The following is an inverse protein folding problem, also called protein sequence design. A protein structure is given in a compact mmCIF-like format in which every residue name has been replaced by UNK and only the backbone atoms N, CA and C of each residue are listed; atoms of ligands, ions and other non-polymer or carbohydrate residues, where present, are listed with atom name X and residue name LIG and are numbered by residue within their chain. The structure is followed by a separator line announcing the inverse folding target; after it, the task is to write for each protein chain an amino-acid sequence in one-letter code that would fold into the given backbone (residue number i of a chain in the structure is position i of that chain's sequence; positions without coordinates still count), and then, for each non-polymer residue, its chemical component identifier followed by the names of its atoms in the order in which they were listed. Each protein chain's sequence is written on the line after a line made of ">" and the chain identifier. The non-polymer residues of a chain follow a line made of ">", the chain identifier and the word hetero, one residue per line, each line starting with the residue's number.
data_IF_537858183105
#
_entry.id   IF_537858183105
#
_cell.length_a   1.000
_cell.length_b   1.000
_cell.length_c   1.000
_cell.angle_alpha   90.00
_cell.angle_beta   90.00
_cell.angle_gamma   90.00
#
_symmetry.space_group_name_H-M   'P 1'
#
loop_
_entity.id
_entity.type
_entity.pdbx_description
1 polymer ?
#
# COMPACT_ATOMS: atom_id res chain seq x y z
N UNK A 1 -25.64 12.56 -11.58
CA UNK A 1 -25.01 11.37 -10.94
C UNK A 1 -24.36 10.61 -12.27
N UNK A 2 -23.59 10.04 -12.32
CA UNK A 2 -22.25 9.68 -13.45
C UNK A 2 -22.67 7.89 -13.54
N UNK A 3 -23.85 7.90 -13.20
CA UNK A 3 -24.32 6.03 -13.49
C UNK A 3 -24.89 5.65 -14.67
N UNK A 4 -25.35 6.89 -15.74
CA UNK A 4 -25.77 6.37 -16.70
C UNK A 4 -24.52 6.26 -17.77
N UNK A 5 -23.86 5.65 -17.69
CA UNK A 5 -23.51 5.13 -19.44
C UNK A 5 -24.16 4.73 -20.70
N UNK A 6 -24.64 5.46 -21.33
CA UNK A 6 -24.96 4.88 -22.41
C UNK A 6 -24.17 4.53 -23.33
N UNK A 7 -23.77 3.08 -23.58
CA UNK A 7 -23.15 2.61 -24.56
C UNK A 7 -23.62 2.88 -25.87
N UNK A 8 -23.26 3.84 -26.97
CA UNK A 8 -24.08 4.20 -27.73
C UNK A 8 -23.38 3.04 -29.25
N UNK A 9 -23.39 2.25 -30.06
CA UNK A 9 -22.59 1.29 -30.99
C UNK A 9 -23.40 1.64 -31.81
N UNK A 10 -23.72 2.93 -32.42
CA UNK A 10 -24.11 3.03 -33.97
C UNK A 10 -23.20 2.68 -34.63
N UNK A 11 -23.92 1.96 -36.11
CA UNK A 11 -23.17 2.10 -36.98
C UNK A 11 -22.28 3.51 -37.71
N UNK A 12 -22.92 4.26 -37.42
CA UNK A 12 -22.59 5.39 -37.93
C UNK A 12 -21.30 6.04 -37.29
N UNK A 13 -20.77 5.55 -36.05
CA UNK A 13 -19.85 6.02 -35.49
C UNK A 13 -18.50 5.87 -36.18
N UNK A 14 -17.72 6.79 -36.74
CA UNK A 14 -16.05 6.57 -37.43
C UNK A 14 -15.56 6.49 -36.58
N UNK A 15 -14.33 5.56 -37.07
CA UNK A 15 -13.01 5.35 -35.88
C UNK A 15 -13.09 6.70 -35.59
N UNK A 16 -12.38 7.31 -36.32
CA UNK A 16 -11.84 8.52 -35.97
C UNK A 16 -12.82 9.15 -34.62
N UNK A 17 -14.20 9.24 -34.24
CA UNK A 17 -14.87 9.63 -33.33
C UNK A 17 -14.67 8.73 -32.35
N UNK A 18 -14.47 6.95 -32.42
CA UNK A 18 -14.53 6.60 -31.41
C UNK A 18 -13.17 6.97 -30.74
N UNK A 19 -12.07 6.75 -31.99
CA UNK A 19 -10.62 7.68 -31.25
C UNK A 19 -10.26 8.34 -30.56
N UNK A 20 -11.48 9.63 -30.71
CA UNK A 20 -11.50 11.21 -30.14
C UNK A 20 -12.07 11.10 -28.18
N UNK A 21 -12.56 9.34 -28.02
CA UNK A 21 -13.35 9.79 -26.60
C UNK A 21 -12.61 8.83 -26.05
N UNK A 22 -11.17 8.63 -26.39
CA UNK A 22 -10.36 7.60 -25.80
C UNK A 22 -9.56 8.28 -24.70
N UNK A 23 -9.41 7.96 -23.74
CA UNK A 23 -8.39 8.77 -22.39
C UNK A 23 -7.28 9.33 -23.26
N UNK A 24 -6.19 8.98 -23.47
CA UNK A 24 -5.08 9.46 -23.93
C UNK A 24 -4.29 9.16 -25.34
N UNK A 25 -3.75 9.92 -25.88
CA UNK A 25 -3.31 10.39 -27.55
C UNK A 25 -2.61 8.73 -27.59
N UNK A 26 -1.83 8.00 -26.90
CA UNK A 26 -0.64 6.74 -26.94
C UNK A 26 -1.68 5.28 -26.97
N UNK A 27 -3.35 5.76 -26.33
CA UNK A 27 -4.34 4.45 -26.60
C UNK A 27 -5.14 4.94 -27.57
N UNK A 28 -5.24 6.20 -28.12
CA UNK A 28 -6.14 6.46 -29.33
C UNK A 28 -5.36 6.43 -31.11
N UNK A 29 -4.86 5.19 -31.11
CA UNK A 29 -4.19 4.87 -32.64
C UNK A 29 -4.67 3.17 -32.62
N UNK A 30 -4.96 2.80 -34.14
CA UNK A 30 -5.65 1.73 -34.48
C UNK A 30 -4.58 1.13 -35.99
N UNK A 31 -4.80 0.02 -35.80
CA UNK A 31 -3.56 -0.64 -36.75
C UNK A 31 -4.79 -1.45 -37.27
N UNK A 32 -4.53 -1.68 -39.09
CA UNK A 32 -5.51 -2.56 -39.86
C UNK A 32 -4.79 -3.76 -39.86
N UNK A 33 -5.72 -4.47 -40.76
CA UNK A 33 -5.20 -6.06 -41.02
C UNK A 33 -4.49 -5.61 -41.49
N UNK A 34 -3.58 -4.99 -42.27
CA UNK A 34 -2.37 -5.09 -43.77
C UNK A 34 -1.59 -4.03 -42.88
N UNK A 35 -1.25 -3.44 -41.83
CA UNK A 35 -0.40 -3.34 -40.77
C UNK A 35 -0.16 -2.07 -40.59
N UNK A 36 -1.21 -1.14 -41.29
CA UNK A 36 -1.25 0.40 -41.14
C UNK A 36 -1.37 1.03 -39.98
N UNK A 37 -1.42 2.25 -39.74
CA UNK A 37 -1.71 2.82 -38.36
C UNK A 37 -2.54 4.09 -38.79
N UNK A 38 -3.52 4.02 -38.23
CA UNK A 38 -4.16 4.82 -37.65
C UNK A 38 -4.30 5.91 -36.39
N UNK A 39 -3.93 7.36 -36.80
CA UNK A 39 -2.70 7.97 -35.08
C UNK A 39 -3.43 9.61 -36.51
N UNK A 40 -4.81 9.66 -35.76
CA UNK A 40 -5.00 11.16 -35.90
C UNK A 40 -4.48 12.35 -34.82
N UNK A 41 -4.63 12.02 -33.67
CA UNK A 41 -4.26 12.75 -32.48
C UNK A 41 -2.72 12.46 -32.17
N UNK A 42 -1.75 12.16 -33.09
CA UNK A 42 -0.53 12.03 -32.68
C UNK A 42 -0.17 11.18 -31.72
N UNK A 43 -0.77 9.91 -31.50
CA UNK A 43 0.02 9.01 -30.29
C UNK A 43 1.30 8.29 -30.13
N UNK A 44 1.80 8.56 -31.75
CA UNK A 44 2.99 7.94 -32.31
C UNK A 44 3.94 8.83 -31.55
N UNK A 45 3.70 9.96 -31.64
CA UNK A 45 4.42 11.23 -31.27
C UNK A 45 4.80 11.03 -30.22
N UNK A 46 3.52 11.76 -29.16
CA UNK A 46 3.79 10.93 -27.66
C UNK A 46 4.24 9.84 -27.10
N UNK A 47 3.86 8.99 -27.99
CA UNK A 47 4.93 7.69 -26.96
C UNK A 47 6.49 7.84 -27.38
N UNK A 48 7.15 8.16 -29.14
CA UNK A 48 8.19 9.03 -28.47
C UNK A 48 8.71 9.68 -27.80
N UNK A 49 7.98 10.50 -27.67
CA UNK A 49 8.35 11.68 -26.76
C UNK A 49 8.30 11.45 -24.91
N UNK A 50 7.46 10.11 -24.69
CA UNK A 50 6.81 9.53 -23.26
C UNK A 50 6.47 10.69 -22.80
N UNK A 51 5.41 10.64 -23.78
CA UNK A 51 3.99 11.80 -22.88
C UNK A 51 2.81 11.15 -22.52
N UNK A 52 2.25 11.29 -21.59
CA UNK A 52 0.18 11.31 -21.34
C UNK A 52 -0.29 12.27 -21.43
N UNK A 53 -0.64 11.76 -22.63
CA UNK A 53 -2.07 13.70 -23.15
C UNK A 53 -2.62 13.21 -23.24
N UNK A 54 -4.19 13.57 -22.66
CA UNK A 54 -5.64 13.64 -23.23
C UNK A 54 -5.71 13.58 -24.79
N UNK A 55 -6.45 12.87 -25.11
CA UNK A 55 -6.83 13.36 -26.70
C UNK A 55 -7.83 14.28 -27.13
N UNK A 56 -8.80 14.62 -26.22
CA UNK A 56 -9.72 15.82 -26.43
C UNK A 56 -10.58 16.28 -24.98
N UNK A 57 -11.39 16.89 -25.15
CA UNK A 57 -12.13 17.16 -24.03
C UNK A 57 -12.87 16.47 -23.10
N UNK A 58 -13.57 15.53 -24.42
CA UNK A 58 -14.07 14.36 -23.96
C UNK A 58 -13.26 13.44 -23.34
N UNK A 59 -11.88 13.87 -22.26
CA UNK A 59 -11.85 13.21 -21.22
C UNK A 59 -12.54 13.09 -20.06
N UNK A 60 -13.02 14.60 -19.77
CA UNK A 60 -13.80 14.96 -18.87
C UNK A 60 -15.12 14.24 -18.32
N UNK A 61 -15.63 13.44 -19.59
CA UNK A 61 -16.92 13.04 -19.52
C UNK A 61 -16.62 11.88 -18.75
N UNK A 62 -15.37 11.45 -18.03
CA UNK A 62 -15.70 10.44 -17.45
C UNK A 62 -14.74 10.87 -15.97
N UNK A 63 -14.56 10.80 -14.42
CA UNK A 63 -13.95 11.15 -13.62
C UNK A 63 -12.58 10.12 -13.60
N UNK A 64 -13.15 8.89 -14.19
CA UNK A 64 -12.17 7.79 -13.68
C UNK A 64 -10.92 7.78 -14.71
N UNK A 65 -11.46 8.71 -15.53
CA UNK A 65 -9.89 8.78 -16.28
C UNK A 65 -8.96 9.67 -15.56
N UNK A 66 -9.27 9.79 -14.72
CA UNK A 66 -8.01 11.00 -13.83
C UNK A 66 -6.71 9.55 -12.73
N UNK A 67 -7.86 9.26 -12.53
CA UNK A 67 -7.06 7.37 -11.78
C UNK A 67 -6.61 6.81 -13.05
N UNK A 68 -7.02 6.72 -13.84
CA UNK A 68 -6.46 5.91 -15.43
C UNK A 68 -5.08 6.15 -15.44
N UNK A 69 -4.81 7.69 -15.88
CA UNK A 69 -4.02 8.41 -16.21
C UNK A 69 -2.58 8.34 -15.03
N UNK A 70 -3.08 8.52 -13.54
CA UNK A 70 -2.12 7.91 -12.37
C UNK A 70 -1.56 6.30 -12.46
N UNK A 71 -2.59 5.61 -13.05
CA UNK A 71 -2.15 3.99 -13.25
C UNK A 71 -0.85 4.54 -13.99
N UNK A 72 -0.92 4.85 -15.55
CA UNK A 72 -0.51 4.54 -16.61
C UNK A 72 0.47 5.27 -16.27
N UNK A 73 0.67 6.72 -15.71
CA UNK A 73 2.24 7.19 -14.98
C UNK A 73 2.57 6.19 -14.10
N UNK A 74 2.24 5.44 -13.37
CA UNK A 74 3.05 4.77 -12.23
C UNK A 74 3.47 3.35 -12.94
N UNK A 75 2.70 2.56 -14.02
CA UNK A 75 3.10 1.44 -14.95
C UNK A 75 4.36 2.07 -15.91
N UNK A 76 4.16 2.97 -16.58
CA UNK A 76 5.19 3.76 -17.50
C UNK A 76 6.49 4.42 -16.91
N UNK A 77 6.53 4.57 -15.84
CA UNK A 77 7.47 5.56 -14.71
C UNK A 77 9.07 5.46 -15.15
N UNK A 78 8.93 3.65 -15.14
CA UNK A 78 10.09 3.24 -15.44
C UNK A 78 11.24 3.62 -16.74
N UNK A 79 9.71 3.81 -18.02
CA UNK A 79 10.12 4.04 -18.85
C UNK A 79 10.66 5.66 -19.11
N UNK A 80 10.58 6.78 -17.89
CA UNK A 80 10.19 8.08 -18.31
C UNK A 80 9.16 8.56 -18.83
N UNK A 81 7.97 8.13 -18.97
CA UNK A 81 6.69 8.67 -19.42
C UNK A 81 6.38 9.74 -18.11
N UNK A 82 6.20 10.70 -18.37
CA UNK A 82 5.37 11.90 -17.64
C UNK A 82 4.21 12.67 -18.15
N UNK A 83 3.17 13.05 -17.51
CA UNK A 83 1.93 14.05 -18.01
C UNK A 83 2.16 14.81 -18.68
N UNK A 84 1.28 15.23 -19.49
CA UNK A 84 1.92 16.76 -20.08
C UNK A 84 1.09 18.04 -19.39
N UNK A 85 1.90 19.01 -19.48
CA UNK A 85 1.08 20.21 -18.21
C UNK A 85 -0.27 20.39 -18.66
N UNK A 86 -1.03 20.14 -19.43
CA UNK A 86 -2.20 20.53 -19.85
C UNK A 86 -3.46 19.78 -19.43
N UNK A 87 -2.77 18.02 -19.82
CA UNK A 87 -3.29 17.33 -19.33
C UNK A 87 -3.76 17.07 -17.76
N UNK A 88 -2.28 17.81 -17.06
CA UNK A 88 -2.38 17.70 -15.54
C UNK A 88 -3.39 18.71 -15.16
N UNK A 89 -2.95 20.06 -16.12
CA UNK A 89 -4.52 20.29 -15.45
C UNK A 89 -5.99 20.47 -15.62
N UNK A 90 -5.75 19.56 -16.53
CA UNK A 90 -7.06 19.42 -16.47
C UNK A 90 -7.50 18.52 -15.74
N UNK A 91 -6.43 17.76 -15.11
CA UNK A 91 -7.12 16.62 -13.92
C UNK A 91 -7.02 17.27 -12.73
N UNK A 92 -6.73 18.64 -12.32
CA UNK A 92 -6.37 19.51 -11.75
C UNK A 92 -7.54 20.38 -11.56
N UNK A 93 -8.56 20.89 -12.61
CA UNK A 93 -9.84 20.96 -12.71
C UNK A 93 -11.37 20.08 -12.16
N UNK A 94 -10.95 19.15 -12.66
CA UNK A 94 -11.87 18.09 -12.09
C UNK A 94 -11.56 17.89 -11.47
N UNK A 95 -10.81 17.72 -10.65
CA UNK A 95 -11.05 17.16 -8.84
C UNK A 95 -11.26 18.81 -8.16
N UNK A 96 -10.78 19.81 -8.62
CA UNK A 96 -11.43 20.56 -7.76
C UNK A 96 -13.05 21.15 -8.15
N UNK A 97 -13.22 20.86 -8.89
CA UNK A 97 -15.07 20.89 -9.31
C UNK A 97 -16.04 20.16 -8.70
N UNK A 98 -14.98 18.98 -7.83
CA UNK A 98 -15.59 18.02 -6.88
C UNK A 98 -16.02 16.87 -7.89
N UNK A 99 -15.53 16.22 -8.78
CA UNK A 99 -16.36 15.47 -10.07
C UNK A 99 -15.72 13.95 -9.60
N UNK A 100 -14.63 13.51 -8.61
CA UNK A 100 -14.49 12.57 -8.26
C UNK A 100 -14.81 11.95 -7.13
N UNK A 101 -15.80 12.52 -6.62
CA UNK A 101 -16.48 12.23 -5.09
C UNK A 101 -17.83 11.54 -6.05
N UNK A 102 -17.75 11.33 -7.07
CA UNK A 102 -19.40 10.87 -7.37
C UNK A 102 -18.96 9.11 -8.02
N UNK A 103 -18.10 8.62 -8.05
CA UNK A 103 -16.63 7.55 -8.50
C UNK A 103 -16.98 6.35 -7.42
N UNK A 104 -17.84 5.33 -8.08
CA UNK A 104 -17.74 4.26 -7.41
C UNK A 104 -17.09 3.25 -6.73
N UNK A 105 -16.94 3.21 -5.18
CA UNK A 105 -16.14 2.44 -4.77
C UNK A 105 -15.18 1.56 -5.37
N UNK A 106 -16.19 0.51 -6.11
CA UNK A 106 -15.36 -0.36 -6.74
C UNK A 106 -14.56 -0.46 -7.78
N UNK A 107 -14.86 1.23 -8.93
CA UNK A 107 -14.10 1.34 -9.74
C UNK A 107 -12.37 2.16 -9.36
N UNK A 108 -12.66 2.63 -7.84
CA UNK A 108 -11.99 3.43 -7.75
C UNK A 108 -11.33 2.65 -7.34
N UNK A 109 -11.00 1.46 -6.26
CA UNK A 109 -10.26 0.37 -5.87
C UNK A 109 -9.80 -0.30 -6.86
N UNK A 110 -10.36 -0.69 -7.71
CA UNK A 110 -9.80 -1.49 -9.05
C UNK A 110 -8.86 -0.75 -9.59
N UNK A 111 -8.59 0.43 -10.01
CA UNK A 111 -7.41 1.12 -10.21
C UNK A 111 -6.29 1.24 -9.69
N UNK A 112 -6.57 1.27 -8.40
CA UNK A 112 -5.71 1.37 -7.11
C UNK A 112 -4.97 -0.19 -6.86
N UNK A 113 -5.85 -1.02 -7.28
CA UNK A 113 -5.38 -2.33 -7.40
C UNK A 113 -4.35 -2.26 -8.14
N UNK A 114 -4.98 -1.89 -9.78
CA UNK A 114 -4.40 -2.40 -10.95
C UNK A 114 -2.72 -1.40 -10.62
N UNK A 115 -2.78 -0.32 -9.67
CA UNK A 115 -1.63 0.43 -9.68
C UNK A 115 -0.60 -0.03 -8.53
N UNK A 116 -1.62 -0.40 -6.96
CA UNK A 116 -0.11 -1.08 -6.46
C UNK A 116 0.06 -2.21 -7.13
N UNK A 117 -0.16 -3.35 -7.92
CA UNK A 117 0.68 -3.97 -8.83
C UNK A 117 1.71 -3.39 -9.71
N UNK A 118 1.96 -2.24 -10.30
CA UNK A 118 3.19 -1.64 -10.69
C UNK A 118 4.09 -1.81 -10.34
N UNK A 119 5.35 -2.16 -11.19
CA UNK A 119 6.99 -1.29 -10.65
C UNK A 119 6.61 -0.06 -10.17
N UNK A 120 6.43 0.78 -10.18
CA UNK A 120 6.48 1.75 -9.46
C UNK A 120 5.11 2.59 -8.28
N UNK A 121 4.57 1.83 -7.88
CA UNK A 121 2.95 2.34 -7.31
C UNK A 121 2.68 3.86 -6.25
N UNK A 122 4.32 3.91 -6.11
CA UNK A 122 4.40 5.56 -5.34
C UNK A 122 3.40 6.60 -6.05
N UNK A 123 4.02 6.06 -7.51
CA UNK A 123 3.56 6.79 -8.88
C UNK A 123 2.06 7.41 -8.99
N UNK A 124 1.29 6.71 -8.44
CA UNK A 124 -0.04 6.50 -8.80
C UNK A 124 -0.60 7.93 -7.67
N UNK A 125 -0.02 7.02 -6.53
CA UNK A 125 -0.61 8.54 -5.24
C UNK A 125 0.30 9.82 -5.56
N UNK A 126 1.55 9.95 -5.68
CA UNK A 126 2.41 11.36 -6.18
C UNK A 126 1.09 11.94 -6.94
N UNK A 127 1.06 11.43 -8.00
CA UNK A 127 0.15 11.99 -9.33
C UNK A 127 -0.73 12.30 -8.69
N UNK A 128 -1.64 11.38 -7.78
CA UNK A 128 -2.77 12.24 -7.35
C UNK A 128 -2.79 13.12 -6.87
N UNK A 129 -1.86 13.10 -6.04
CA UNK A 129 -1.54 14.35 -5.00
C UNK A 129 -1.60 15.69 -5.63
N UNK A 130 -1.04 15.31 -6.29
CA UNK A 130 -0.32 16.73 -7.56
C UNK A 130 -1.46 16.97 -8.66
N UNK A 131 -2.48 16.48 -8.80
CA UNK A 131 -3.46 16.95 -9.73
C UNK A 131 -4.96 16.59 -8.50
N UNK A 132 -4.39 17.23 -6.98
CA UNK A 132 -5.38 17.30 -6.27
C UNK A 132 -6.74 16.45 -5.58
N UNK A 133 -6.35 15.59 -6.51
CA UNK A 133 -7.07 14.10 -6.35
C UNK A 133 -6.58 13.44 -4.66
N UNK A 134 -6.13 13.52 -4.26
CA UNK A 134 -5.51 12.75 -3.27
C UNK A 134 -6.30 12.74 -1.99
N UNK A 135 -6.64 13.96 -1.91
CA UNK A 135 -7.32 14.23 -1.02
C UNK A 135 -8.84 14.36 -0.95
N UNK A 136 -9.86 13.77 -2.06
CA UNK A 136 -10.73 13.41 -2.25
C UNK A 136 -10.79 11.56 -1.88
N UNK A 137 -10.15 11.39 -2.82
CA UNK A 137 -10.14 9.96 -2.35
C UNK A 137 -8.99 9.38 -1.70
N UNK A 138 -8.06 9.58 -1.07
CA UNK A 138 -7.09 8.99 0.27
C UNK A 138 -7.44 10.33 1.20
N UNK A 139 -7.78 10.88 1.79
CA UNK A 139 -7.77 12.06 2.77
C UNK A 139 -7.10 11.77 4.15
N UNK A 140 -7.46 10.50 4.42
CA UNK A 140 -6.49 9.81 4.90
C UNK A 140 -4.62 9.44 4.87
N UNK A 141 -4.35 9.40 3.78
CA UNK A 141 -3.12 9.74 2.73
C UNK A 141 -2.54 11.05 3.35
N UNK A 142 -3.48 11.94 2.71
CA UNK A 142 -3.28 13.13 2.14
C UNK A 142 -2.72 14.25 3.27
N UNK A 143 -3.94 13.86 4.76
CA UNK A 143 -3.25 13.95 6.02
C UNK A 143 -2.23 14.10 6.43
N UNK A 144 -1.59 12.91 6.27
CA UNK A 144 0.12 13.03 6.44
C UNK A 144 0.97 13.80 5.65
N UNK A 145 1.04 14.74 5.01
CA UNK A 145 1.68 15.33 4.49
C UNK A 145 1.86 16.69 5.19
N UNK A 146 3.02 16.77 5.68
CA UNK A 146 2.63 18.40 6.85
C UNK A 146 3.55 17.86 8.09
N UNK A 147 3.21 16.38 8.25
CA UNK A 147 2.72 16.08 9.83
C UNK A 147 4.31 15.39 9.92
N UNK A 148 5.34 16.28 10.67
CA UNK A 148 6.71 15.72 11.01
C UNK A 148 6.65 14.27 12.08
N UNK A 149 7.97 13.84 11.59
CA UNK A 149 8.37 13.00 12.02
C UNK A 149 10.08 13.04 13.14
N UNK A 150 10.49 12.35 13.93
CA UNK A 150 11.89 12.52 14.53
C UNK A 150 12.79 12.52 13.93
N UNK A 151 13.67 13.61 12.82
CA UNK A 151 14.67 13.79 12.16
C UNK A 151 15.81 12.39 12.09
N UNK A 152 15.93 12.09 13.85
CA UNK A 152 16.80 10.96 13.94
C UNK A 152 16.13 9.77 13.44
N UNK A 153 14.99 9.04 13.10
CA UNK A 153 14.93 7.85 12.89
C UNK A 153 14.46 8.24 11.04
N UNK A 154 13.77 9.70 10.77
CA UNK A 154 13.05 9.77 9.82
C UNK A 154 14.12 11.22 8.85
N UNK A 155 15.20 11.14 8.29
CA UNK A 155 15.84 12.04 8.25
C UNK A 155 14.88 12.81 6.60
N UNK A 156 14.51 12.15 6.46
CA UNK A 156 13.04 13.31 5.22
C UNK A 156 12.13 14.00 5.88
N UNK A 157 11.83 13.94 7.23
CA UNK A 157 11.03 14.35 8.48
C UNK A 157 9.71 14.27 7.92
N UNK A 158 9.17 14.51 7.04
CA UNK A 158 7.59 14.31 6.66
C UNK A 158 6.79 13.19 6.34
N UNK A 159 5.70 12.86 7.33
CA UNK A 159 4.96 11.40 7.19
C UNK A 159 4.53 11.08 6.06
N UNK A 160 3.97 12.04 4.99
CA UNK A 160 3.37 11.84 4.09
C UNK A 160 4.52 11.20 2.87
N UNK A 161 5.72 11.88 2.62
CA UNK A 161 6.93 11.53 1.80
C UNK A 161 7.65 10.13 2.73
N UNK A 162 7.87 10.15 4.00
CA UNK A 162 8.20 8.80 4.23
C UNK A 162 7.31 7.89 3.77
N UNK A 163 5.40 7.96 3.64
CA UNK A 163 4.97 6.87 3.42
C UNK A 163 5.15 5.81 2.12
N UNK A 164 5.21 7.61 0.90
CA UNK A 164 5.31 7.14 -0.24
C UNK A 164 6.72 6.04 -0.71
N UNK A 165 7.74 6.93 0.51
CA UNK A 165 8.90 6.26 0.56
C UNK A 165 9.15 4.96 0.81
N UNK A 166 8.24 4.56 1.72
CA UNK A 166 8.11 2.85 2.05
C UNK A 166 7.16 1.87 1.25
N UNK A 167 6.29 2.44 0.40
CA UNK A 167 5.40 1.73 -0.66
C UNK A 167 6.13 1.78 -1.82
N UNK A 168 7.31 2.19 -2.09
CA UNK A 168 8.47 2.17 -3.09
C UNK A 168 9.25 0.76 -2.40
N UNK A 169 9.85 1.23 -1.63
CA UNK A 169 10.75 -0.01 -0.83
C UNK A 169 10.02 -1.23 -1.08
N UNK A 170 8.30 -1.53 -0.30
CA UNK A 170 7.79 -2.06 -0.61
C UNK A 170 7.60 -3.33 -1.82
N UNK A 171 7.62 -2.33 -2.72
CA UNK A 171 6.89 -2.60 -4.07
C UNK A 171 8.81 -3.47 -4.61
N UNK A 172 9.90 -3.37 -3.77
CA UNK A 172 11.23 -3.48 -4.34
C UNK A 172 11.19 -5.16 -3.91
N UNK A 173 10.76 -5.38 -2.39
CA UNK A 173 10.65 -6.10 -1.57
C UNK A 173 9.64 -7.42 -1.79
N UNK A 174 8.25 -6.97 -2.41
CA UNK A 174 7.69 -8.15 -2.59
C UNK A 174 6.40 -7.18 -3.65
N UNK A 175 6.16 -8.48 -4.56
CA UNK A 175 5.01 -8.18 -5.46
C UNK A 175 3.42 -8.48 -4.87
N UNK A 176 3.32 -8.54 -3.45
CA UNK A 176 1.85 -8.94 -3.15
C UNK A 176 1.41 -7.46 -2.95
N UNK A 177 0.02 -7.29 -3.11
CA UNK A 177 -0.73 -6.07 -3.60
C UNK A 177 -1.09 -5.90 -1.90
N UNK A 178 -1.26 -7.16 -1.20
CA UNK A 178 -1.49 -6.99 0.75
C UNK A 178 -0.80 -6.42 1.39
N UNK A 179 0.57 -6.96 0.79
CA UNK A 179 1.75 -5.95 1.65
C UNK A 179 1.80 -4.95 0.99
N UNK A 180 1.96 -4.34 -0.23
CA UNK A 180 2.26 -2.94 -0.59
C UNK A 180 0.92 -2.18 0.08
N UNK A 181 -0.01 -2.24 -0.07
CA UNK A 181 -1.63 -1.51 0.69
C UNK A 181 -0.95 -1.63 2.34
N UNK A 182 -0.85 -2.64 2.73
CA UNK A 182 -0.61 -2.28 4.45
C UNK A 182 0.76 -1.69 4.52
N UNK A 183 1.89 -2.00 3.77
CA UNK A 183 2.93 -0.24 3.81
C UNK A 183 2.35 0.77 3.72
N UNK A 184 1.55 1.30 2.95
CA UNK A 184 0.88 2.28 2.38
C UNK A 184 0.75 2.90 3.72
N UNK A 185 -0.30 1.99 4.29
CA UNK A 185 -1.73 2.41 5.66
C UNK A 185 -0.79 2.29 7.00
N UNK A 186 0.32 2.05 6.77
CA UNK A 186 1.27 1.59 8.40
C UNK A 186 1.35 2.62 9.22
N UNK A 187 1.00 4.25 8.93
CA UNK A 187 1.71 5.04 9.48
C UNK A 187 0.32 6.03 9.73
N UNK A 188 -0.75 5.63 9.25
CA UNK A 188 -2.02 6.90 9.10
C UNK A 188 -2.85 7.20 10.49
N UNK A 189 -2.76 6.47 11.69
CA UNK A 189 -2.91 7.11 12.91
C UNK A 189 -1.77 8.13 13.18
N UNK A 190 -0.79 8.44 12.64
CA UNK A 190 0.10 10.15 12.55
C UNK A 190 -0.76 11.15 12.29
N UNK A 191 -1.63 10.95 11.89
CA UNK A 191 -2.45 12.20 10.88
C UNK A 191 -3.37 12.69 12.21
N UNK A 192 -3.48 12.04 12.98
CA UNK A 192 -4.50 12.58 14.01
C UNK A 192 -3.58 12.74 15.53
N UNK A 193 -2.49 12.49 15.54
CA UNK A 193 -2.00 12.86 16.55
C UNK A 193 -1.93 14.32 17.29
N UNK A 194 -2.15 14.77 18.28
CA UNK A 194 -2.30 16.30 18.37
C UNK A 194 -0.71 16.96 18.05
N UNK A 195 -0.91 18.24 17.41
CA UNK A 195 0.31 18.98 17.33
C UNK A 195 0.84 19.20 18.38
N UNK A 196 0.53 19.51 19.54
CA UNK A 196 1.34 19.69 20.53
C UNK A 196 2.50 18.84 20.96
N UNK A 197 1.93 17.68 20.56
CA UNK A 197 2.84 16.55 20.71
C UNK A 197 4.15 16.47 19.77
N UNK A 198 3.80 17.08 18.99
CA UNK A 198 4.75 16.57 17.57
C UNK A 198 6.61 16.90 17.64
N UNK A 199 7.20 16.21 17.20
CA UNK A 199 7.09 15.14 16.69
C UNK A 199 6.65 13.75 17.11
N UNK A 200 6.43 13.57 18.26
CA UNK A 200 6.06 12.35 18.86
C UNK A 200 4.55 12.17 18.59
N UNK A 201 4.21 11.04 18.45
CA UNK A 201 3.05 10.43 17.78
C UNK A 201 2.41 9.01 18.81
N UNK A 202 2.94 9.26 19.81
CA UNK A 202 2.12 8.38 21.14
C UNK A 202 0.73 7.66 20.46
N UNK A 203 0.00 6.30 20.21
CA UNK A 203 -1.22 5.89 20.08
C UNK A 203 -1.28 5.84 18.38
N UNK A 204 -0.34 6.05 17.72
CA UNK A 204 -0.77 5.90 15.95
C UNK A 204 -1.15 4.86 15.91
N UNK A 205 -0.59 3.71 16.35
CA UNK A 205 -0.79 2.38 15.71
C UNK A 205 -2.68 2.16 16.00
N UNK A 206 -3.08 2.27 17.19
CA UNK A 206 -4.86 1.75 17.14
C UNK A 206 -5.47 2.85 16.42
N UNK A 207 -5.23 4.17 16.29
CA UNK A 207 -5.87 5.10 15.84
C UNK A 207 -5.67 4.63 14.49
N UNK A 208 -4.43 4.22 13.62
CA UNK A 208 -4.17 4.03 12.39
C UNK A 208 -5.10 2.64 11.66
N UNK A 209 -5.55 1.56 13.29
CA UNK A 209 -6.20 0.55 12.93
C UNK A 209 -7.97 1.35 12.54
N UNK A 210 -8.39 2.51 13.12
CA UNK A 210 -9.81 3.01 12.63
C UNK A 210 -9.57 3.24 11.04
N UNK A 211 -8.50 4.44 10.86
CA UNK A 211 -8.48 4.84 9.72
C UNK A 211 -8.11 3.86 8.77
N UNK A 212 -7.60 2.67 8.60
CA UNK A 212 -7.46 1.75 7.47
C UNK A 212 -8.58 0.82 7.56
N UNK A 213 -9.40 0.70 8.59
CA UNK A 213 -11.17 0.08 8.57
C UNK A 213 -12.26 1.09 7.78
N UNK A 214 -11.56 2.42 7.83
CA UNK A 214 -12.40 3.59 6.89
C UNK A 214 -12.22 3.51 5.92
N UNK A 215 -10.90 3.51 5.50
CA UNK A 215 -10.68 3.59 3.69
C UNK A 215 -11.45 2.48 3.26
N UNK A 216 -10.51 1.20 4.19
CA UNK A 216 -11.36 -0.28 3.48
C UNK A 216 -12.80 -0.26 3.51
N UNK A 217 -13.50 -0.27 4.17
CA UNK A 217 -15.26 0.83 4.30
C UNK A 217 -15.79 1.19 2.84
N UNK A 218 -15.04 2.24 2.22
CA UNK A 218 -15.44 3.85 1.97
C UNK A 218 -14.85 2.75 0.41
N UNK A 219 -13.61 1.96 -0.11
CA UNK A 219 -13.90 1.71 -1.10
C UNK A 219 -13.47 -0.22 -1.60
N UNK A 220 -14.56 -0.55 -0.41
CA UNK A 220 -14.58 -1.78 -0.28
C UNK A 220 -13.78 -2.79 -0.85
N UNK A 221 -12.19 -2.49 -0.11
CA UNK A 221 -11.19 -3.37 0.04
C UNK A 221 -11.66 -4.54 0.45
N UNK A 222 -11.00 -5.80 -0.42
CA UNK A 222 -10.66 -7.03 0.15
C UNK A 222 -10.43 -7.26 1.56
N UNK A 223 -11.09 -8.48 2.63
CA UNK A 223 -10.91 -8.57 3.80
C UNK A 223 -9.87 -8.71 4.43
N UNK A 224 -9.07 -9.63 3.19
CA UNK A 224 -7.80 -10.27 3.56
C UNK A 224 -6.90 -9.15 3.61
N UNK A 225 -6.88 -7.97 2.34
CA UNK A 225 -6.32 -7.00 2.47
C UNK A 225 -6.40 -6.58 3.75
N UNK A 226 -7.32 -5.76 4.00
CA UNK A 226 -8.06 -4.70 5.06
C UNK A 226 -7.13 -5.35 6.36
N UNK A 227 -7.39 -7.03 6.76
CA UNK A 227 -7.15 -7.70 7.79
C UNK A 227 -5.48 -7.37 8.39
N UNK A 228 -4.70 -7.51 6.97
CA UNK A 228 -2.89 -7.56 6.73
C UNK A 228 -3.15 -5.95 7.17
N UNK A 229 -3.77 -5.21 6.79
CA UNK A 229 -3.06 -3.56 6.65
C UNK A 229 -3.56 -3.37 8.40
N UNK A 230 -4.78 -3.37 8.89
CA UNK A 230 -4.84 -3.63 10.36
C UNK A 230 -3.90 -3.44 11.28
N UNK A 231 -3.58 -4.76 11.22
CA UNK A 231 -2.44 -5.99 12.08
C UNK A 231 -0.96 -4.56 11.86
N UNK A 232 -0.73 -4.55 10.59
CA UNK A 232 0.32 -3.82 10.19
C UNK A 232 0.80 -2.53 10.83
N UNK A 233 -0.66 -1.88 11.01
CA UNK A 233 -0.91 -0.40 11.44
C UNK A 233 -0.46 -0.44 13.60
N UNK A 234 -1.03 -1.25 13.72
CA UNK A 234 -1.07 -1.81 15.01
C UNK A 234 0.36 -2.25 15.58
N UNK A 235 0.98 -3.12 14.71
CA UNK A 235 1.74 -4.09 15.07
C UNK A 235 3.43 -3.93 14.46
N UNK A 236 3.15 -2.98 13.73
CA UNK A 236 4.49 -2.57 12.83
C UNK A 236 5.59 -2.23 13.82
N UNK A 237 5.72 -1.58 14.67
CA UNK A 237 6.32 -0.86 15.37
C UNK A 237 7.47 -1.86 16.39
N UNK A 238 6.57 -2.33 17.14
CA UNK A 238 7.13 -3.89 17.91
C UNK A 238 7.76 -4.53 17.26
N UNK A 239 7.75 -4.90 15.78
CA UNK A 239 8.99 -5.37 15.17
C UNK A 239 9.98 -5.03 15.35
N UNK A 240 10.32 -3.83 15.00
CA UNK A 240 11.52 -3.25 14.84
C UNK A 240 12.24 -3.67 16.81
N UNK A 241 11.55 -3.42 17.47
CA UNK A 241 12.09 -3.81 18.95
C UNK A 241 12.18 -5.34 19.35
N UNK A 242 12.13 -6.42 18.43
CA UNK A 242 12.36 -7.55 18.79
C UNK A 242 13.35 -8.16 19.04
N UNK A 243 14.61 -7.77 19.22
CA UNK A 243 15.78 -8.35 19.80
C UNK A 243 15.88 -7.76 21.15
N UNK A 244 14.65 -7.24 21.69
CA UNK A 244 14.70 -6.57 23.56
C UNK A 244 13.56 -6.91 23.59
N UNK A 245 12.04 -7.24 22.78
CA UNK A 245 10.72 -8.08 23.35
C UNK A 245 11.01 -9.48 24.20
N UNK A 246 10.21 -9.48 25.51
CA UNK A 246 10.23 -10.28 26.36
C UNK A 246 9.85 -11.88 25.68
N UNK A 247 9.91 -13.34 25.82
CA UNK A 247 9.04 -14.30 25.06
C UNK A 247 7.75 -14.02 24.53
N UNK A 248 7.32 -14.04 25.88
CA UNK A 248 6.16 -13.74 26.34
C UNK A 248 5.61 -12.77 25.20
N UNK A 249 5.97 -11.72 24.75
CA UNK A 249 5.10 -10.92 23.92
C UNK A 249 5.50 -11.41 22.89
N UNK A 250 6.84 -11.73 22.39
CA UNK A 250 6.58 -12.76 21.25
C UNK A 250 5.27 -13.43 20.87
N UNK A 251 5.34 -14.51 21.75
CA UNK A 251 3.78 -15.02 21.07
C UNK A 251 3.02 -14.81 21.35
N UNK A 252 2.28 -13.71 22.17
CA UNK A 252 1.00 -12.87 22.23
C UNK A 252 1.28 -12.29 20.62
N UNK A 253 2.36 -11.71 20.07
CA UNK A 253 2.05 -11.08 18.56
C UNK A 253 1.50 -12.35 17.92
N UNK A 254 1.95 -12.91 18.10
CA UNK A 254 1.57 -14.13 16.98
C UNK A 254 0.48 -14.93 17.10
N UNK A 255 -0.22 -14.76 18.62
CA UNK A 255 -1.67 -15.00 18.75
C UNK A 255 -2.17 -13.64 18.04
N UNK A 256 -2.26 -12.66 18.58
CA UNK A 256 -2.61 -11.68 18.12
C UNK A 256 -2.82 -11.30 16.40
N UNK A 257 -2.02 -11.86 15.67
CA UNK A 257 -2.00 -11.80 13.90
C UNK A 257 -2.47 -12.92 13.43
N UNK A 258 -2.98 -13.94 14.45
CA UNK A 258 -3.43 -15.08 14.25
C UNK A 258 -2.48 -16.23 13.08
N UNK A 259 -1.24 -15.91 13.56
CA UNK A 259 -0.35 -16.74 13.41
C UNK A 259 -0.29 -18.22 12.73
N UNK A 260 -1.07 -18.97 13.85
CA UNK A 260 -1.08 -20.24 13.88
C UNK A 260 -1.88 -21.01 12.99
N UNK A 261 -2.76 -19.95 12.51
CA UNK A 261 -4.09 -20.22 11.16
C UNK A 261 -3.77 -19.73 9.99
N UNK A 262 -3.14 -18.72 10.09
CA UNK A 262 -1.97 -17.65 8.84
C UNK A 262 -0.97 -17.56 9.03
N UNK A 263 -0.04 -18.65 8.77
CA UNK A 263 1.43 -18.29 9.20
C UNK A 263 2.20 -17.20 8.24
N UNK A 264 1.61 -17.32 7.18
CA UNK A 264 2.05 -16.01 5.97
C UNK A 264 1.66 -14.82 6.37
N UNK A 265 1.32 -14.22 7.56
CA UNK A 265 1.20 -13.32 8.28
C UNK A 265 2.58 -12.87 9.08
N UNK A 266 3.20 -13.58 9.63
CA UNK A 266 5.19 -13.33 9.63
C UNK A 266 5.80 -12.81 8.78
N UNK A 267 6.06 -13.47 7.73
CA UNK A 267 6.35 -12.97 6.86
C UNK A 267 6.05 -11.77 5.86
N UNK A 268 4.71 -11.51 6.11
CA UNK A 268 4.40 -10.59 5.61
C UNK A 268 4.15 -9.16 6.41
N UNK A 269 4.23 -9.31 7.75
CA UNK A 269 4.76 -8.23 8.62
C UNK A 269 5.73 -8.50 8.58
N UNK A 270 6.91 -9.13 8.63
CA UNK A 270 8.34 -9.01 8.47
C UNK A 270 8.91 -7.83 7.39
N UNK A 271 8.27 -8.16 6.48
CA UNK A 271 8.44 -7.59 4.98
C UNK A 271 8.00 -6.07 5.06
N UNK A 272 6.62 -5.65 5.49
CA UNK A 272 6.00 -4.23 5.84
C UNK A 272 6.90 -3.70 6.65
N UNK A 273 7.75 -4.18 7.78
CA UNK A 273 8.69 -3.47 8.82
C UNK A 273 9.69 -3.16 8.31
N UNK A 274 9.97 -4.24 7.46
CA UNK A 274 11.85 -4.15 7.00
C UNK A 274 11.27 -2.51 5.84
N UNK A 275 10.21 -3.12 4.90
CA UNK A 275 9.84 -1.38 4.21
C UNK A 275 9.97 -0.25 4.94
N UNK A 276 9.21 -0.49 5.77
CA UNK A 276 9.29 1.19 6.91
C UNK A 276 10.30 1.45 7.10
N UNK A 277 11.67 0.82 7.51
CA UNK A 277 13.05 1.17 7.75
C UNK A 277 14.08 1.55 6.80
N UNK A 278 14.02 0.81 5.86
CA UNK A 278 14.38 0.95 4.53
C UNK A 278 13.76 1.76 3.56
N UNK A 279 13.01 2.09 3.94
CA UNK A 279 11.55 3.23 3.24
C UNK A 279 12.67 4.62 3.67
N UNK A 280 13.01 4.70 4.52
CA UNK A 280 13.93 6.25 5.50
C UNK A 280 15.21 6.68 4.44
N UNK A 281 15.47 7.66 3.90
CA UNK A 281 16.44 8.52 3.14
C UNK A 281 17.90 8.25 3.92
N UNK A 282 18.76 7.44 3.25
CA UNK A 282 19.77 6.69 3.79
C UNK A 282 19.76 5.32 4.51
N UNK A 283 18.74 4.37 4.77
CA UNK A 283 18.43 3.65 4.95
C UNK A 283 18.31 2.84 4.22
N UNK A 284 17.97 2.87 2.34
CA UNK A 284 17.35 1.44 1.54
C UNK A 284 18.33 0.26 1.77
N UNK A 285 19.62 0.52 1.88
CA UNK A 285 20.54 -0.44 1.69
C UNK A 285 20.83 -0.94 3.11
N UNK A 286 20.23 -0.44 4.42
CA UNK A 286 20.42 -0.81 5.50
C UNK A 286 20.06 -2.80 5.85
N UNK A 287 20.80 -3.31 6.68
CA UNK A 287 20.33 -4.60 7.07
C UNK A 287 18.99 -4.11 8.22
N UNK A 288 18.24 -5.50 7.99
CA UNK A 288 16.60 -5.30 9.03
C UNK A 288 16.87 -7.14 9.44
N UNK A 289 17.57 -7.08 10.47
CA UNK A 289 17.93 -8.32 11.25
C UNK A 289 16.56 -8.93 11.73
N UNK A 290 15.68 -8.06 12.88
CA UNK A 290 14.51 -8.19 12.61
C UNK A 290 13.68 -8.99 12.06
N UNK A 291 13.49 -9.09 11.12
CA UNK A 291 12.42 -9.63 10.51
C UNK A 291 12.79 -11.15 10.27
N UNK A 292 13.84 -11.72 9.94
CA UNK A 292 14.70 -12.95 10.15
C UNK A 292 14.77 -13.53 11.44
N UNK A 293 14.93 -12.66 12.36
CA UNK A 293 15.04 -13.27 14.02
C UNK A 293 13.29 -13.64 14.27
N UNK A 294 11.80 -12.55 13.99
CA UNK A 294 10.63 -13.02 13.83
C UNK A 294 10.49 -14.13 13.17
N UNK A 295 11.01 -14.28 12.03
CA UNK A 295 10.70 -15.80 11.24
C UNK A 295 11.22 -17.09 12.01
N UNK A 296 12.54 -16.44 12.38
CA UNK A 296 12.98 -17.85 13.52
C UNK A 296 12.65 -18.32 14.57
N UNK A 297 11.66 -17.43 15.54
CA UNK A 297 11.03 -17.32 16.82
C UNK A 297 9.94 -18.02 16.05
N UNK A 298 9.29 -17.67 15.19
CA UNK A 298 8.18 -18.24 14.42
C UNK A 298 8.21 -19.32 14.16
N UNK A 299 8.98 -20.07 13.84
CA UNK A 299 9.78 -21.56 13.33
C UNK A 299 9.52 -22.30 14.52
N UNK A 300 10.25 -21.75 15.76
CA UNK A 300 10.40 -22.34 17.51
C UNK A 300 8.98 -22.72 17.70
N UNK A 301 8.36 -21.49 17.74
CA UNK A 301 6.95 -21.36 18.33
C UNK A 301 6.30 -22.64 17.88
N UNK A 302 5.98 -22.84 16.33
CA UNK A 302 5.28 -23.41 16.04
C UNK A 302 5.76 -25.01 15.74
N UNK A 303 6.85 -25.55 16.28
CA UNK A 303 7.41 -26.96 16.48
C UNK A 303 6.90 -27.82 17.78
N UNK A 304 6.46 -26.63 18.86
CA UNK A 304 5.44 -26.74 19.80
C UNK A 304 4.44 -27.85 19.55
N UNK A 305 4.52 -29.28 19.86
CA UNK A 305 3.40 -30.00 19.02
C UNK A 305 2.09 -30.19 20.00
N UNK A 306 1.01 -29.82 19.41
CA UNK A 306 -0.23 -30.14 20.37
C UNK A 306 -0.45 -31.44 20.27
N UNK A 307 0.01 -32.55 19.74
CA UNK A 307 0.09 -33.79 20.08
C UNK A 307 0.10 -34.10 20.91
N UNK A 308 1.46 -33.87 21.32
CA UNK A 308 2.37 -34.44 22.40
C UNK A 308 1.76 -33.67 23.95
N UNK A 309 0.87 -32.35 23.88
CA UNK A 309 0.38 -31.83 24.95
C UNK A 309 -1.28 -32.57 25.24
N UNK A 310 -1.69 -32.82 23.76
CA UNK A 310 -2.84 -34.20 24.43
C UNK A 310 -2.78 -35.25 24.82
N UNK A 311 -1.98 -36.07 24.41
CA UNK A 311 -0.90 -37.13 24.49
C UNK A 311 -0.82 -36.79 25.92
N UNK A 312 -0.53 -36.72 26.83
CA UNK A 312 -0.37 -36.02 28.00
C UNK A 312 -1.70 -35.85 29.49
N UNK A 313 -2.44 -35.60 28.44
CA UNK A 313 -3.69 -35.60 29.13
C UNK A 313 -4.35 -34.28 29.86
N UNK A 314 -3.93 -33.20 28.72
CA UNK A 314 -4.72 -31.86 28.78
C UNK A 314 -5.78 -32.04 28.12
N UNK A 315 -6.68 -31.30 28.31
CA UNK A 315 -8.36 -31.16 28.29
C UNK A 315 -9.07 -29.78 28.13
N UNK A 316 -9.42 -29.77 27.19
CA UNK A 316 -10.25 -28.32 26.55
C UNK A 316 -8.88 -27.06 26.79
N UNK A 317 -9.52 -25.95 27.73
CA UNK A 317 -9.00 -24.79 27.95
C UNK A 317 -7.66 -24.91 28.20
N UNK A 318 -7.24 -26.12 29.22
CA UNK A 318 -5.78 -26.53 29.54
C UNK A 318 -5.12 -26.83 28.40
N UNK A 319 -5.22 -26.98 27.22
CA UNK A 319 -4.54 -27.27 26.21
C UNK A 319 -4.03 -26.32 25.15
N UNK A 320 -4.66 -25.05 25.54
CA UNK A 320 -4.45 -23.62 25.08
C UNK A 320 -3.48 -22.87 25.88
N UNK A 321 -3.70 -23.32 27.45
CA UNK A 321 -2.85 -23.33 28.14
C UNK A 321 -1.22 -23.49 28.36
N UNK A 322 -1.18 -25.17 28.08
CA UNK A 322 0.20 -25.46 28.43
C UNK A 322 0.70 -25.00 26.97
N UNK A 323 0.07 -24.99 25.78
CA UNK A 323 0.60 -24.66 24.31
C UNK A 323 1.33 -23.50 24.81
N UNK A 324 0.95 -22.17 25.15
CA UNK A 324 1.20 -21.14 25.64
C UNK A 324 2.54 -21.26 26.42
N UNK A 325 2.67 -21.78 27.59
CA UNK A 325 3.59 -21.92 28.29
C UNK A 325 4.80 -22.76 27.17
N UNK A 326 4.43 -23.69 26.51
CA UNK A 326 5.61 -24.65 26.08
C UNK A 326 6.42 -23.65 25.03
N UNK A 327 5.47 -22.58 24.13
CA UNK A 327 6.27 -21.69 23.45
C UNK A 327 6.82 -20.79 23.98
N UNK A 328 6.28 -19.77 24.83
CA UNK A 328 7.11 -19.10 25.47
C UNK A 328 8.33 -19.94 26.11
N UNK A 329 8.48 -20.53 26.45
CA UNK A 329 9.22 -21.88 27.11
C UNK A 329 10.62 -21.74 25.67
N UNK A 330 10.09 -22.30 24.27
CA UNK A 330 11.18 -22.38 23.37
C UNK A 330 11.48 -21.51 22.72
N UNK A 331 10.76 -20.17 22.36
CA UNK A 331 10.90 -18.94 22.43
C UNK A 331 12.52 -18.19 23.14
N UNK A 332 12.25 -18.57 24.79
CA UNK A 332 13.22 -17.85 25.44
C UNK A 332 14.59 -18.74 25.09
N UNK A 333 14.21 -19.93 25.08
CA UNK A 333 15.37 -20.84 24.79
C UNK A 333 16.21 -19.97 23.30
N UNK A 334 15.69 -20.18 22.63
CA UNK A 334 15.73 -20.01 21.58
C UNK A 334 16.51 -18.09 21.15
N UNK A 335 15.90 -17.37 22.60
CA UNK A 335 16.33 -15.82 22.50
C UNK A 335 17.84 -16.12 23.21
N UNK A 336 17.58 -16.77 24.10
CA UNK A 336 19.25 -16.77 24.63
C UNK A 336 20.47 -17.40 23.91
N UNK A 337 19.97 -18.03 22.97
CA UNK A 337 21.05 -18.36 21.64
C UNK A 337 21.47 -17.34 21.17
N UNK A 338 20.92 -16.67 20.64
CA UNK A 338 20.53 -15.97 18.98
C UNK A 338 20.56 -14.37 19.27
N UNK A 339 20.29 -14.16 20.81
CA UNK A 339 20.35 -12.31 21.09
C UNK A 339 20.59 -12.61 22.27
N UNK A 340 21.78 -12.56 22.69
CA UNK A 340 22.72 -13.39 24.42
C UNK A 340 22.59 -11.88 24.83
N UNK A 341 22.23 -11.44 26.25
CA UNK A 341 22.48 -10.28 27.02
C UNK A 341 23.29 -10.13 26.63
N UNK A 342 23.90 -8.70 26.99
CA UNK A 342 25.54 -8.47 27.09
C UNK A 342 25.83 -8.41 28.95
N UNK A 343 26.45 -9.49 28.85
CA UNK A 343 26.98 -9.47 30.25
C UNK A 343 26.91 -8.22 31.07
N UNK A 344 26.41 -8.06 32.27
CA UNK A 344 26.61 -6.93 32.74
C UNK A 344 27.65 -6.56 33.60
#
# INVERSE_FOLDING_TARGET
>A
GYTGFTCYAAADVTLEQDLLRRDLTINALAQDTDGQIYDPYGGQADLRQRLLRHVSPAFSEDPLRVLRVARFAARYAHLGFRIADETMALMRAMADAGELAHLTAERVWKETENALGTRNPQVFFQTLRDCHALKVLFPEIDALYGVPAPAKWHPEIDTGVHTLMTLTMAAMLSPAIDVRFATLCHDLGKGLTPKEFWPRHHGHGPAGVKLVEQICQRLRVPNDIRDLARLVAEFHDLIHTLPILQPKTIVKLFDSIDAWRKPQRVQQIALTSEADVRGRTGFESCDYPQGRLLLEAWEVAQSVSTKEVVAEGFKGPEIREELTRRRIAAVGQWKEQRCPQPQG
#
